data_IF_051470308263
#
_entry.id   IF_051470308263
#
_cell.length_a   1.000
_cell.length_b   1.000
_cell.length_c   1.000
_cell.angle_alpha   90.00
_cell.angle_beta   90.00
_cell.angle_gamma   90.00
#
_symmetry.space_group_name_H-M   'P 1'
#
loop_
_entity.id
_entity.type
_entity.pdbx_description
1 polymer ?
#
# COMPACT_ATOMS: atom_id res chain seq x y z
N UNK A 1 9.83 21.21 -10.59
CA UNK A 1 10.18 20.30 -11.00
C UNK A 1 10.34 20.14 -12.60
N UNK A 2 11.47 20.07 -13.05
CA UNK A 2 11.12 20.06 -14.95
C UNK A 2 10.71 18.78 -15.16
N UNK A 3 10.70 17.86 -15.07
CA UNK A 3 10.06 16.37 -15.75
C UNK A 3 9.14 15.56 -14.98
N UNK A 4 9.31 15.69 -13.37
CA UNK A 4 8.34 15.30 -13.19
C UNK A 4 7.70 15.91 -12.59
N UNK A 5 6.38 15.78 -12.99
CA UNK A 5 4.79 16.38 -11.97
C UNK A 5 4.31 15.80 -11.62
N UNK A 6 3.72 16.49 -10.14
CA UNK A 6 3.00 15.20 -9.33
C UNK A 6 1.84 16.40 -9.10
N UNK A 7 0.77 15.58 -9.00
CA UNK A 7 -0.62 16.45 -8.54
C UNK A 7 -1.77 15.37 -7.59
N UNK A 8 -1.49 16.20 -6.20
CA UNK A 8 -2.66 15.57 -5.38
C UNK A 8 -4.05 15.39 -5.53
N UNK A 9 -4.45 14.42 -5.77
CA UNK A 9 -5.87 14.12 -6.31
C UNK A 9 -6.58 14.36 -5.48
N UNK A 10 -6.75 13.27 -3.89
CA UNK A 10 -7.15 13.93 -2.64
C UNK A 10 -6.75 13.19 -1.57
N UNK A 11 -7.19 14.23 -0.56
CA UNK A 11 -5.82 13.63 1.13
C UNK A 11 -7.28 13.90 1.87
N UNK A 12 -7.09 13.61 3.24
CA UNK A 12 -7.44 13.82 4.42
C UNK A 12 -8.25 14.97 4.12
N UNK A 13 -7.30 16.05 4.32
CA UNK A 13 -7.44 17.52 4.64
C UNK A 13 -8.85 17.99 3.38
N UNK A 14 -8.94 17.22 2.80
CA UNK A 14 -9.71 17.75 2.01
C UNK A 14 -11.98 16.97 2.40
N UNK A 15 -11.78 16.15 3.53
CA UNK A 15 -12.65 15.94 4.16
C UNK A 15 -12.85 14.15 3.37
N UNK A 16 -12.23 13.86 3.58
CA UNK A 16 -12.63 12.19 2.78
C UNK A 16 -10.89 11.42 2.95
N UNK A 17 -10.98 10.28 3.90
CA UNK A 17 -9.30 9.84 3.30
C UNK A 17 -8.92 8.91 2.14
N UNK A 18 -7.90 9.36 2.31
CA UNK A 18 -7.01 9.39 1.03
C UNK A 18 -5.53 9.49 1.00
N UNK A 19 -4.39 8.88 0.00
CA UNK A 19 -3.35 9.80 0.09
C UNK A 19 -3.02 9.71 -1.88
N UNK A 20 -3.94 9.74 -2.41
CA UNK A 20 -4.42 9.43 -4.08
C UNK A 20 -3.70 10.26 -4.25
N UNK A 21 -2.06 9.92 -5.05
CA UNK A 21 -1.74 11.10 -6.34
C UNK A 21 -1.28 10.95 -7.49
N UNK A 22 -1.47 11.63 -8.41
CA UNK A 22 -0.90 11.58 -9.73
C UNK A 22 0.23 12.12 -10.07
N UNK A 23 0.98 11.31 -10.92
CA UNK A 23 3.05 11.55 -11.42
C UNK A 23 2.57 10.98 -12.44
N UNK A 24 3.12 12.64 -13.17
CA UNK A 24 3.48 12.15 -14.50
C UNK A 24 4.89 12.56 -14.80
N UNK A 25 5.70 11.61 -15.82
CA UNK A 25 7.22 11.98 -16.36
C UNK A 25 7.28 11.60 -17.92
N UNK A 26 8.06 12.06 -18.79
CA UNK A 26 7.96 11.91 -19.82
C UNK A 26 7.77 10.78 -20.52
N UNK A 27 7.80 9.46 -19.66
CA UNK A 27 8.05 8.32 -20.26
C UNK A 27 6.57 7.38 -19.91
N UNK A 28 6.15 8.00 -18.36
CA UNK A 28 4.96 7.08 -17.96
C UNK A 28 3.88 8.15 -17.27
N UNK A 29 2.73 7.41 -17.09
CA UNK A 29 1.81 8.39 -15.91
C UNK A 29 1.52 7.55 -14.85
N UNK A 30 1.53 7.66 -13.74
CA UNK A 30 1.17 6.29 -12.56
C UNK A 30 0.25 7.34 -11.49
N UNK A 31 -0.43 6.95 -11.04
CA UNK A 31 -1.37 6.75 -10.13
C UNK A 31 -1.77 6.09 -9.03
N UNK A 32 -0.91 6.94 -7.61
CA UNK A 32 -0.57 6.20 -6.33
C UNK A 32 -1.89 6.12 -5.71
N UNK A 33 -2.38 5.05 -4.89
CA UNK A 33 -3.05 4.71 -3.99
C UNK A 33 -4.31 5.13 -4.04
N UNK A 34 -5.18 4.92 -5.22
CA UNK A 34 -6.50 5.27 -6.09
C UNK A 34 -7.24 4.62 -4.90
N UNK A 35 -7.46 5.10 -3.86
CA UNK A 35 -8.30 4.56 -2.77
C UNK A 35 -8.85 6.03 -2.05
N UNK A 36 -10.19 5.54 -1.66
CA UNK A 36 -10.93 6.63 -0.61
C UNK A 36 -11.94 5.47 0.25
N UNK A 37 -11.66 6.61 1.56
CA UNK A 37 -12.67 6.45 3.19
C UNK A 37 -13.81 7.41 3.09
N UNK A 38 -14.70 7.23 3.74
CA UNK A 38 -15.37 8.26 4.29
C UNK A 38 -14.74 8.71 5.70
N UNK A 39 -15.07 9.63 6.12
CA UNK A 39 -14.39 10.32 7.87
C UNK A 39 -14.46 9.83 8.53
N UNK A 40 -13.54 9.30 10.20
CA UNK A 40 -14.65 8.66 11.47
C UNK A 40 -15.36 9.55 11.20
N UNK A 41 -16.60 8.54 12.23
CA UNK A 41 -17.96 9.49 13.18
C UNK A 41 -17.19 10.58 13.54
N UNK A 42 -15.85 10.64 14.31
CA UNK A 42 -15.79 11.73 15.13
C UNK A 42 -15.28 13.17 14.45
N UNK A 43 -15.11 13.30 13.25
CA UNK A 43 -14.61 14.13 12.10
C UNK A 43 -15.34 15.33 12.30
N UNK A 44 -15.43 16.62 12.92
CA UNK A 44 -16.23 17.60 12.94
C UNK A 44 -16.47 18.20 11.84
N UNK A 45 -17.31 17.50 11.51
CA UNK A 45 -18.46 17.49 9.82
C UNK A 45 -19.98 16.39 9.93
N UNK A 46 -20.44 17.34 9.28
CA UNK A 46 -22.21 16.53 9.04
C UNK A 46 -21.72 15.09 8.09
N UNK A 47 -22.36 14.09 8.86
CA UNK A 47 -22.90 12.64 7.92
C UNK A 47 -22.84 13.26 6.75
N UNK A 48 -23.69 14.02 6.08
CA UNK A 48 -24.17 14.01 4.72
C UNK A 48 -23.15 14.38 3.65
N UNK A 49 -22.22 15.45 4.36
CA UNK A 49 -20.85 16.08 3.54
C UNK A 49 -19.67 15.20 3.96
N UNK A 50 -19.64 14.05 4.69
CA UNK A 50 -18.47 13.42 5.12
C UNK A 50 -18.76 12.65 3.24
N UNK A 51 -20.10 11.97 3.61
CA UNK A 51 -20.20 10.98 2.19
C UNK A 51 -19.96 12.17 0.97
N UNK A 52 -20.55 12.98 0.96
CA UNK A 52 -20.47 14.11 -0.32
C UNK A 52 -18.92 13.92 -0.58
N UNK A 53 -18.27 13.94 -0.01
CA UNK A 53 -16.63 14.39 -0.39
C UNK A 53 -16.02 12.85 -0.49
N UNK A 54 -16.39 12.37 0.03
CA UNK A 54 -15.77 10.32 -0.38
C UNK A 54 -16.65 10.78 -1.98
N UNK A 55 -17.81 10.73 -2.35
CA UNK A 55 -18.34 11.19 -3.47
C UNK A 55 -16.97 11.69 -4.37
N UNK A 56 -17.23 13.47 -4.45
CA UNK A 56 -16.21 13.60 -4.74
C UNK A 56 -14.92 13.18 -5.27
N UNK A 57 -14.05 12.90 -4.04
CA UNK A 57 -12.84 11.82 -4.24
C UNK A 57 -12.91 10.89 -5.14
N UNK A 58 -13.86 10.06 -5.05
CA UNK A 58 -14.09 8.78 -5.67
C UNK A 58 -14.15 9.47 -7.36
N UNK A 59 -14.89 10.43 -8.03
CA UNK A 59 -15.41 10.85 -9.08
C UNK A 59 -14.31 11.21 -9.59
N UNK A 60 -12.75 12.42 -8.45
CA UNK A 60 -11.71 12.64 -8.93
C UNK A 60 -10.85 11.76 -9.50
N UNK A 61 -10.46 10.64 -8.38
CA UNK A 61 -10.02 9.55 -8.94
C UNK A 61 -10.00 8.27 -9.74
N UNK A 62 -11.56 8.52 -10.23
CA UNK A 62 -11.51 7.72 -11.43
C UNK A 62 -11.06 8.45 -13.03
N UNK A 63 -11.15 9.85 -12.72
CA UNK A 63 -10.84 10.79 -13.67
C UNK A 63 -9.11 10.76 -14.11
N UNK A 64 -8.57 11.07 -12.81
CA UNK A 64 -6.78 10.63 -12.37
C UNK A 64 -6.53 9.41 -13.29
N UNK A 65 -7.43 8.31 -13.13
CA UNK A 65 -7.01 6.81 -13.73
C UNK A 65 -7.30 7.01 -15.10
N UNK A 66 -7.53 7.67 -15.84
CA UNK A 66 -7.68 7.48 -17.19
C UNK A 66 -6.36 7.70 -17.82
N UNK A 67 -5.68 8.84 -17.02
CA UNK A 67 -4.53 9.44 -17.38
C UNK A 67 -3.17 8.96 -17.03
N UNK A 68 -3.36 7.76 -16.17
CA UNK A 68 -2.44 6.67 -15.64
C UNK A 68 -2.08 5.49 -16.51
N UNK A 69 -0.93 4.93 -16.80
CA UNK A 69 -1.05 3.96 -17.36
C UNK A 69 -0.48 2.48 -16.37
N UNK A 70 0.26 3.17 -15.18
CA UNK A 70 0.72 2.53 -13.91
C UNK A 70 -0.46 3.36 -12.67
N UNK A 71 -0.88 1.88 -12.23
CA UNK A 71 -1.34 2.34 -10.61
C UNK A 71 -0.64 1.34 -9.50
N UNK A 72 -0.31 1.93 -8.74
CA UNK A 72 0.51 1.89 -7.66
C UNK A 72 -0.41 1.48 -6.01
N UNK A 73 -0.63 0.60 -5.40
CA UNK A 73 -1.07 0.11 -4.31
C UNK A 73 -0.07 0.04 -2.91
N UNK A 74 0.06 1.02 -2.28
CA UNK A 74 0.93 0.66 -0.89
C UNK A 74 1.18 -0.28 -0.21
N UNK A 75 -0.63 -0.42 0.60
CA UNK A 75 -1.37 -1.72 0.92
C UNK A 75 -2.69 -1.67 0.83
N UNK A 76 -3.15 -2.51 1.83
CA UNK A 76 -4.68 -2.69 1.98
C UNK A 76 -5.58 -1.88 2.51
N UNK A 77 -5.48 -1.01 2.74
CA UNK A 77 -6.87 -0.24 3.20
C UNK A 77 -7.38 0.51 2.47
N UNK A 78 -8.83 0.79 2.50
CA UNK A 78 -9.47 1.60 1.50
C UNK A 78 -9.63 2.68 1.18
N UNK A 79 -8.30 3.53 1.73
CA UNK A 79 -8.42 5.10 1.19
C UNK A 79 -7.25 4.75 0.20
N UNK A 80 -6.61 3.51 0.54
CA UNK A 80 -5.23 3.44 -0.39
C UNK A 80 -5.38 3.06 -1.93
N UNK A 81 -6.95 1.65 -1.71
CA UNK A 81 -7.16 1.18 -3.12
C UNK A 81 -8.61 1.32 -2.94
N UNK A 82 -9.06 1.02 -4.07
CA UNK A 82 -10.66 0.95 -4.69
C UNK A 82 -10.58 -0.61 -4.62
N UNK A 83 -11.84 -1.47 -3.76
CA UNK A 83 -12.03 -2.77 -3.91
C UNK A 83 -12.13 -3.36 -4.86
N UNK A 84 -12.76 -2.66 -5.76
CA UNK A 84 -12.89 -2.66 -7.69
C UNK A 84 -13.41 -1.74 -8.10
N UNK A 85 -12.99 -1.57 -9.18
CA UNK A 85 -13.22 -0.71 -10.04
C UNK A 85 -12.92 -0.77 -11.61
N UNK A 86 -13.70 -1.32 -11.99
CA UNK A 86 -13.30 -1.87 -13.87
C UNK A 86 -12.31 -0.53 -14.12
N UNK A 87 -13.22 0.64 -14.06
CA UNK A 87 -12.29 1.83 -14.75
C UNK A 87 -10.97 2.48 -14.23
N UNK A 88 -10.77 2.33 -13.16
CA UNK A 88 -9.50 2.08 -12.59
C UNK A 88 -8.53 1.51 -13.16
N UNK A 89 -8.53 0.21 -13.16
CA UNK A 89 -7.64 -0.77 -12.56
C UNK A 89 -7.45 -1.24 -14.72
N UNK A 90 -8.25 -1.38 -15.59
CA UNK A 90 -8.71 -1.81 -16.85
C UNK A 90 -7.14 -1.10 -17.55
N UNK A 91 -6.40 -1.57 -18.63
CA UNK A 91 -5.58 -1.34 -19.56
C UNK A 91 -4.29 -1.25 -18.66
N UNK A 92 -4.00 -1.45 -17.21
CA UNK A 92 -2.75 -0.78 -16.06
C UNK A 92 -2.07 -2.13 -16.01
N UNK A 93 -0.65 -1.24 -15.77
CA UNK A 93 -0.12 -2.33 -14.64
C UNK A 93 -0.21 -1.72 -13.33
N UNK A 94 -0.92 -2.96 -12.31
CA UNK A 94 -0.80 -2.57 -11.08
C UNK A 94 0.40 -2.79 -10.64
N UNK A 95 1.19 -2.22 -9.68
CA UNK A 95 2.47 -2.34 -9.20
C UNK A 95 2.03 -2.42 -7.17
N UNK A 96 1.42 -3.45 -7.17
CA UNK A 96 0.72 -3.63 -5.40
C UNK A 96 1.96 -4.12 -4.30
N UNK A 97 1.85 -3.94 -3.12
CA UNK A 97 2.29 -4.64 -2.26
C UNK A 97 2.15 -6.09 -2.09
N UNK A 98 2.91 -6.73 -1.93
CA UNK A 98 3.36 -8.24 -1.71
C UNK A 98 1.65 -8.63 -0.90
N UNK A 99 0.56 -9.23 -1.29
CA UNK A 99 -0.52 -9.72 -0.09
C UNK A 99 0.14 -11.23 0.48
N UNK A 100 0.62 -11.82 0.15
CA UNK A 100 1.49 -13.05 0.75
C UNK A 100 2.56 -12.73 2.32
N UNK A 101 3.01 -11.86 2.67
CA UNK A 101 3.97 -11.61 3.47
C UNK A 101 4.26 -9.87 3.94
N UNK A 102 4.39 -10.06 5.26
CA UNK A 102 4.28 -8.49 5.77
C UNK A 102 3.04 -8.14 5.75
N UNK A 103 1.92 -8.67 6.01
CA UNK A 103 0.12 -8.33 6.16
C UNK A 103 -0.45 -8.79 7.01
N UNK A 104 -1.09 -8.39 7.40
CA UNK A 104 -2.05 -8.79 8.99
C UNK A 104 -3.50 -9.29 7.81
N UNK A 105 -3.88 -9.75 8.94
CA UNK A 105 -5.31 -10.88 8.62
C UNK A 105 -6.32 -9.46 7.58
N UNK A 106 -6.60 -8.27 8.23
CA UNK A 106 -7.92 -7.54 7.71
C UNK A 106 -7.17 -6.73 5.84
N UNK A 107 -5.82 -7.09 6.12
CA UNK A 107 -5.08 -6.41 4.91
C UNK A 107 -5.20 -7.64 3.91
N UNK A 108 -4.93 -8.72 4.13
CA UNK A 108 -4.90 -10.28 3.68
C UNK A 108 -5.99 -10.23 3.30
N UNK A 109 -7.22 -10.56 3.65
CA UNK A 109 -8.49 -10.68 3.71
C UNK A 109 -9.43 -9.37 2.57
N UNK A 110 -9.08 -8.07 2.79
CA UNK A 110 -9.21 -6.74 1.35
C UNK A 110 -8.15 -7.21 0.23
N UNK A 111 -6.77 -8.08 0.42
CA UNK A 111 -6.48 -8.45 -0.48
C UNK A 111 -7.33 -9.73 -1.77
N UNK A 112 -7.22 -10.32 -1.13
CA UNK A 112 -8.10 -11.77 -1.57
C UNK A 112 -9.45 -11.42 -2.17
N UNK A 113 -10.18 -10.73 -1.18
CA UNK A 113 -11.15 -9.72 -1.90
C UNK A 113 -11.02 -8.76 -3.48
N UNK A 114 -9.88 -8.25 -3.47
CA UNK A 114 -9.84 -7.34 -4.41
C UNK A 114 -9.26 -8.18 -5.78
N UNK A 115 -8.46 -9.07 -5.48
CA UNK A 115 -7.89 -10.10 -6.81
C UNK A 115 -8.57 -11.22 -7.14
N UNK A 116 -9.96 -11.43 -5.77
CA UNK A 116 -10.90 -12.50 -6.90
C UNK A 116 -11.55 -11.34 -7.54
N UNK A 117 -11.70 -9.88 -7.40
CA UNK A 117 -12.68 -9.24 -8.03
C UNK A 117 -11.69 -9.23 -9.40
N UNK A 118 -10.63 -8.92 -9.58
CA UNK A 118 -9.78 -8.55 -10.67
C UNK A 118 -9.50 -9.69 -12.02
N UNK A 119 -9.43 -10.90 -11.08
CA UNK A 119 -8.91 -12.17 -11.45
C UNK A 119 -10.40 -12.77 -12.21
N UNK A 120 -11.57 -12.29 -11.52
CA UNK A 120 -13.11 -12.93 -11.74
C UNK A 120 -13.54 -12.20 -13.64
N UNK A 121 -13.13 -10.76 -13.10
CA UNK A 121 -13.49 -9.67 -14.11
C UNK A 121 -12.58 -9.50 -15.28
N UNK A 122 -11.66 -9.95 -15.59
CA UNK A 122 -10.27 -9.85 -16.56
C UNK A 122 -9.47 -10.99 -16.76
N UNK A 123 -9.76 -12.01 -16.07
CA UNK A 123 -9.40 -13.78 -16.13
C UNK A 123 -10.20 -14.37 -16.41
N UNK A 124 -11.64 -14.67 -15.66
CA UNK A 124 -12.94 -14.99 -16.01
C UNK A 124 -12.53 -16.27 -14.93
N UNK A 125 -12.03 -16.32 -13.59
CA UNK A 125 -11.96 -17.43 -13.12
C UNK A 125 -11.96 -16.87 -11.98
N UNK A 126 -12.46 -17.45 -10.59
CA UNK A 126 -12.13 -17.03 -8.64
C UNK A 126 -10.72 -16.74 -8.82
N UNK A 127 -10.33 -16.23 -7.85
CA UNK A 127 -9.24 -16.33 -7.14
C UNK A 127 -8.38 -17.61 -6.47
N UNK A 128 -9.65 -18.81 -5.66
CA UNK A 128 -9.37 -19.91 -5.60
C UNK A 128 -8.56 -21.18 -6.69
N UNK A 129 -8.90 -20.92 -7.62
CA UNK A 129 -8.61 -21.35 -8.88
C UNK A 129 -7.38 -21.22 -9.16
N UNK A 130 -6.73 -19.95 -9.32
CA UNK A 130 -5.17 -19.73 -9.22
C UNK A 130 -4.31 -19.37 -8.63
N UNK A 131 -4.74 -19.92 -6.93
CA UNK A 131 -4.06 -19.51 -5.99
C UNK A 131 -3.41 -20.68 -5.96
N UNK A 132 -1.74 -20.49 -5.43
CA UNK A 132 -0.62 -21.62 -5.42
C UNK A 132 -0.37 -21.67 -4.22
N UNK A 133 0.53 -23.11 -4.08
CA UNK A 133 0.48 -23.98 -2.75
C UNK A 133 1.92 -23.05 -2.14
N UNK A 134 2.24 -22.98 -1.06
CA UNK A 134 3.14 -22.12 -0.27
C UNK A 134 4.29 -23.28 0.23
N UNK A 135 5.15 -22.42 -0.43
CA UNK A 135 6.31 -23.34 0.50
C UNK A 135 7.16 -22.49 1.49
N UNK A 136 7.27 -22.97 2.71
CA UNK A 136 7.64 -22.50 3.78
C UNK A 136 9.31 -21.77 3.91
N UNK A 137 9.05 -20.35 4.08
CA UNK A 137 10.31 -19.96 4.32
C UNK A 137 10.91 -19.19 5.81
N UNK A 138 11.73 -18.85 6.18
CA UNK A 138 12.28 -17.66 7.21
C UNK A 138 11.71 -16.30 6.51
N UNK A 139 11.31 -15.57 7.61
CA UNK A 139 11.24 -14.45 7.35
C UNK A 139 12.31 -13.53 8.32
N UNK A 140 13.11 -12.43 7.95
CA UNK A 140 14.13 -11.59 8.61
C UNK A 140 13.00 -10.60 9.06
N UNK A 141 13.36 -10.52 11.17
CA UNK A 141 12.63 -9.51 11.38
C UNK A 141 12.74 -7.88 10.69
N UNK A 142 11.35 -7.60 10.32
CA UNK A 142 11.72 -5.99 10.05
C UNK A 142 12.17 -4.75 11.00
N UNK A 143 12.76 -5.59 11.90
CA UNK A 143 13.54 -4.49 13.28
C UNK A 143 15.11 -5.05 12.68
N UNK A 144 15.44 -5.69 12.19
CA UNK A 144 16.39 -5.64 11.56
C UNK A 144 17.22 -4.75 10.64
N UNK A 145 16.25 -4.02 9.69
CA UNK A 145 16.63 -3.12 8.99
C UNK A 145 16.31 -1.85 9.38
N UNK A 146 16.19 -1.93 11.13
CA UNK A 146 16.05 -0.15 11.64
C UNK A 146 16.82 0.13 12.93
N UNK A 147 18.01 0.16 12.16
CA UNK A 147 19.34 0.56 13.05
C UNK A 147 19.58 1.59 14.26
N UNK A 148 19.06 2.73 13.48
CA UNK A 148 18.80 3.78 14.49
C UNK A 148 17.32 3.54 15.35
N UNK A 149 16.51 3.05 15.01
CA UNK A 149 15.08 2.76 16.35
C UNK A 149 15.64 1.92 16.83
N UNK A 150 16.50 0.71 16.75
CA UNK A 150 16.96 -0.03 17.83
C UNK A 150 18.20 0.64 18.91
N UNK A 151 18.73 1.74 18.82
CA UNK A 151 20.02 2.59 18.91
C UNK A 151 19.52 3.67 19.82
N UNK A 152 17.75 3.87 19.87
CA UNK A 152 17.32 5.16 20.03
C UNK A 152 16.97 4.95 22.30
N UNK A 153 17.49 5.38 22.53
CA UNK A 153 17.47 5.40 24.65
C UNK A 153 16.40 5.83 24.87
N UNK A 154 15.18 5.51 25.81
CA UNK A 154 14.07 5.79 26.15
C UNK A 154 13.92 6.31 27.45
N UNK A 155 14.72 6.58 27.86
CA UNK A 155 15.13 6.55 29.65
C UNK A 155 14.27 6.08 30.31
N UNK A 156 13.35 6.54 31.00
CA UNK A 156 12.74 5.81 32.20
C UNK A 156 11.83 4.85 31.38
N UNK A 157 11.48 5.15 30.39
CA UNK A 157 10.37 4.70 29.25
C UNK A 157 10.55 2.84 28.75
N UNK A 158 12.24 2.99 28.56
CA UNK A 158 12.99 1.63 28.25
C UNK A 158 12.36 0.34 28.64
N UNK A 159 11.48 0.10 29.54
CA UNK A 159 11.51 -1.37 30.33
C UNK A 159 10.30 -1.21 29.58
N UNK A 160 9.10 -0.58 29.57
CA UNK A 160 8.01 -0.73 29.04
C UNK A 160 8.45 -0.59 27.50
N UNK A 161 9.05 -0.31 26.67
CA UNK A 161 9.27 -0.13 25.00
C UNK A 161 9.94 -1.56 25.12
N UNK A 162 10.81 -1.99 25.66
CA UNK A 162 11.55 -3.51 25.62
C UNK A 162 10.24 -4.65 25.82
N UNK A 163 9.47 -4.61 26.62
CA UNK A 163 7.95 -4.94 26.72
C UNK A 163 7.53 -5.05 25.99
N UNK A 164 6.90 -4.09 25.25
CA UNK A 164 6.25 -3.86 23.94
C UNK A 164 6.81 -4.60 22.69
N UNK A 165 8.25 -4.24 22.63
CA UNK A 165 9.01 -4.91 21.14
C UNK A 165 9.05 -6.66 21.70
N UNK A 166 9.08 -6.97 22.81
CA UNK A 166 8.52 -8.53 22.99
C UNK A 166 7.40 -9.22 22.75
N UNK A 167 6.46 -8.32 23.02
CA UNK A 167 4.72 -8.39 22.50
C UNK A 167 4.80 -9.16 21.13
N UNK A 168 5.22 -7.29 20.63
CA UNK A 168 5.36 -7.38 18.81
C UNK A 168 6.17 -8.36 18.30
N UNK A 169 7.52 -8.75 18.35
CA UNK A 169 7.98 -10.11 17.77
C UNK A 169 7.15 -11.46 18.31
N UNK A 170 6.54 -11.67 19.54
CA UNK A 170 5.89 -13.17 19.30
C UNK A 170 4.64 -12.73 18.91
N UNK A 171 4.14 -11.85 18.41
CA UNK A 171 2.91 -11.60 17.04
C UNK A 171 3.31 -11.51 16.14
N UNK A 172 4.75 -11.21 15.48
CA UNK A 172 5.27 -11.43 14.23
C UNK A 172 5.67 -12.66 14.06
N UNK A 173 6.20 -13.34 14.83
CA UNK A 173 6.15 -15.16 15.08
C UNK A 173 4.64 -15.46 14.51
N UNK A 174 3.76 -15.23 15.12
CA UNK A 174 2.23 -16.29 14.95
C UNK A 174 1.79 -15.73 13.57
N UNK A 175 2.28 -14.17 13.08
CA UNK A 175 2.26 -13.74 11.36
C UNK A 175 2.84 -14.46 10.33
N UNK A 176 4.01 -15.07 10.97
CA UNK A 176 4.80 -15.80 9.64
C UNK A 176 4.42 -17.40 10.07
N UNK A 177 3.95 -17.92 10.78
CA UNK A 177 3.39 -18.93 10.45
C UNK A 177 2.10 -19.29 10.27
N UNK A 178 1.36 -18.07 10.18
CA UNK A 178 -0.37 -17.95 9.26
C UNK A 178 0.23 -17.68 7.87
N UNK A 179 1.60 -17.13 7.28
CA UNK A 179 2.34 -16.58 6.22
C UNK A 179 2.26 -18.30 5.41
N UNK A 180 3.23 -18.55 5.95
CA UNK A 180 3.65 -20.04 5.66
C UNK A 180 2.48 -21.05 5.22
N UNK A 181 1.49 -21.28 5.79
CA UNK A 181 0.22 -21.82 6.16
C UNK A 181 -1.15 -21.70 4.87
N UNK A 182 -0.75 -20.24 4.49
CA UNK A 182 -1.35 -19.41 3.15
C UNK A 182 -1.24 -19.91 2.03
N UNK A 183 -2.58 -19.95 1.09
CA UNK A 183 -2.05 -20.16 -0.15
C UNK A 183 -1.68 -18.61 -0.69
N UNK A 184 -0.51 -19.24 -1.54
CA UNK A 184 -0.14 -17.63 -2.40
C UNK A 184 -1.17 -17.12 -3.35
N UNK A 185 -1.40 -15.56 -3.29
CA UNK A 185 -2.05 -15.51 -4.29
C UNK A 185 -0.71 -14.95 -5.39
N UNK A 186 -1.10 -15.04 -6.15
CA UNK A 186 -0.03 -15.01 -7.66
C UNK A 186 -0.26 -13.76 -7.97
N UNK A 187 0.94 -13.34 -8.96
CA UNK A 187 1.27 -12.28 -9.73
C UNK A 187 0.53 -12.86 -11.06
N UNK A 188 -0.56 -11.86 -11.37
CA UNK A 188 -1.26 -11.69 -12.09
C UNK A 188 -0.71 -11.28 -13.58
N UNK A 189 -1.42 -11.95 -14.62
CA UNK A 189 -1.71 -11.45 -16.23
C UNK A 189 -2.16 -11.68 -17.51
N UNK A 190 -3.42 -10.65 -17.23
CA UNK A 190 -4.68 -10.57 -18.09
C UNK A 190 -4.09 -9.60 -19.15
N UNK A 191 -4.97 -10.23 -20.42
CA UNK A 191 -5.35 -9.35 -21.82
C UNK A 191 -5.21 -7.81 -21.39
N UNK A 192 -6.28 -7.17 -20.36
CA UNK A 192 -6.46 -6.10 -20.02
C UNK A 192 -6.11 -5.61 -18.25
N UNK A 193 -5.55 -6.39 -17.70
CA UNK A 193 -5.00 -5.98 -16.42
C UNK A 193 -3.43 -6.49 -16.01
N UNK A 194 -2.41 -6.30 -15.51
CA UNK A 194 -1.03 -6.90 -15.05
C UNK A 194 -1.01 -6.54 -13.73
N UNK A 195 -0.75 -7.81 -12.89
CA UNK A 195 -0.46 -7.13 -11.21
C UNK A 195 1.27 -7.79 -11.17
N UNK A 196 1.95 -6.82 -10.63
CA UNK A 196 2.86 -7.29 -10.49
C UNK A 196 3.29 -6.84 -8.68
N UNK A 197 3.78 -8.20 -7.63
CA UNK A 197 4.16 -7.33 -6.68
C UNK A 197 5.19 -6.19 -5.98
N UNK A 198 5.48 -5.30 -5.58
CA UNK A 198 6.19 -4.32 -5.45
C UNK A 198 7.41 -4.46 -4.51
N UNK A 199 7.27 -5.34 -3.41
CA UNK A 199 8.35 -5.12 -2.37
C UNK A 199 9.32 -5.07 -2.56
N UNK A 200 10.12 -4.36 -2.64
CA UNK A 200 11.88 -3.96 -2.60
C UNK A 200 12.24 -4.37 -3.79
N UNK A 201 11.39 -3.88 -4.96
CA UNK A 201 11.60 -4.11 -6.44
C UNK A 201 11.46 -2.72 -6.84
N UNK A 202 12.47 -3.04 -8.41
CA UNK A 202 12.05 -1.32 -9.51
C UNK A 202 11.57 -1.81 -10.47
N UNK A 203 11.09 -0.86 -11.57
CA UNK A 203 10.66 -1.20 -12.58
C UNK A 203 10.94 -0.01 -13.75
N UNK A 204 11.18 -0.05 -14.64
CA UNK A 204 11.42 0.84 -15.37
C UNK A 204 11.07 1.08 -17.12
N UNK A 205 10.25 1.89 -16.83
CA UNK A 205 9.76 2.67 -18.32
C UNK A 205 10.91 3.84 -18.93
N UNK A 206 11.43 3.44 -20.27
CA UNK A 206 12.06 4.51 -20.92
C UNK A 206 13.37 5.18 -19.65
N UNK A 207 12.98 6.60 -19.40
CA UNK A 207 14.17 6.79 -18.21
C UNK A 207 14.15 6.69 -17.41
N UNK A 208 12.40 6.39 -17.14
CA UNK A 208 11.86 6.50 -15.59
C UNK A 208 11.97 5.59 -14.72
N UNK A 209 12.40 5.47 -13.24
CA UNK A 209 12.45 4.25 -12.69
C UNK A 209 11.69 4.42 -11.12
N UNK A 210 11.01 3.31 -11.08
CA UNK A 210 10.18 3.72 -9.84
C UNK A 210 10.54 2.03 -8.67
N UNK A 211 10.91 2.84 -7.71
CA UNK A 211 11.69 1.91 -7.05
C UNK A 211 10.84 1.81 -5.89
N UNK A 212 10.77 0.65 -4.84
CA UNK A 212 9.98 0.15 -4.04
C UNK A 212 10.24 -0.08 -2.96
N UNK A 213 9.85 0.07 -1.41
CA UNK A 213 11.10 -0.28 -0.08
C UNK A 213 10.58 -1.49 0.35
N UNK A 214 11.67 -2.24 0.77
CA UNK A 214 10.82 -3.64 1.37
C UNK A 214 9.97 -2.94 2.10
N UNK A 215 8.97 -4.02 3.24
CA UNK A 215 7.84 -3.72 3.56
C UNK A 215 8.22 -2.78 4.96
N UNK A 216 7.47 -1.88 5.76
CA UNK A 216 7.75 -0.99 6.72
C UNK A 216 6.41 -1.27 7.56
N UNK A 217 6.76 -0.87 8.39
CA UNK A 217 5.92 -1.02 9.63
C UNK A 217 4.53 0.05 9.42
N UNK A 218 3.70 -0.37 8.65
CA UNK A 218 2.64 0.79 9.53
C UNK A 218 2.20 0.98 10.48
N UNK A 219 2.54 2.65 10.85
CA UNK A 219 2.68 3.16 11.84
C UNK A 219 4.37 2.79 13.09
N UNK A 220 4.18 2.66 14.34
CA UNK A 220 4.94 2.45 15.01
C UNK A 220 5.13 0.70 15.13
N UNK A 221 6.40 0.75 15.57
CA UNK A 221 7.46 -0.78 15.39
C UNK A 221 6.40 -1.80 15.84
N UNK A 222 5.90 -2.94 15.52
CA UNK A 222 4.91 -4.27 15.78
C UNK A 222 3.32 -3.68 15.65
N UNK A 223 2.93 -2.68 15.34
CA UNK A 223 1.55 -1.70 15.09
C UNK A 223 0.77 -3.07 14.47
N UNK A 224 -0.23 -3.35 14.79
CA UNK A 224 -1.37 -4.47 14.29
C UNK A 224 -1.77 -4.02 12.97
N UNK A 225 -1.76 -2.89 12.35
CA UNK A 225 -2.39 -2.16 11.54
C UNK A 225 -1.45 -2.87 10.24
N UNK A 226 -0.24 -3.11 10.56
CA UNK A 226 0.69 -4.15 9.30
C UNK A 226 1.40 -3.44 8.73
N UNK A 227 1.80 -3.87 7.28
CA UNK A 227 2.93 -3.25 6.48
C UNK A 227 2.86 -2.50 5.49
N UNK A 228 3.84 -1.17 5.29
CA UNK A 228 3.31 -0.54 3.80
C UNK A 228 4.55 -0.62 2.82
N UNK A 229 4.86 0.11 1.69
CA UNK A 229 5.56 -0.07 0.72
C UNK A 229 5.46 1.52 0.46
N UNK A 230 6.70 2.16 0.59
CA UNK A 230 7.33 3.86 -0.12
C UNK A 230 7.71 3.54 -1.42
N UNK A 231 6.89 4.61 -2.15
CA UNK A 231 7.00 4.43 -3.57
C UNK A 231 8.50 5.97 -3.74
N UNK A 232 9.38 5.54 -5.26
CA UNK A 232 10.10 6.41 -5.28
C UNK A 232 10.56 6.64 -6.81
N UNK A 233 9.92 7.30 -7.33
CA UNK A 233 10.25 7.79 -8.54
C UNK A 233 11.32 8.82 -9.27
N UNK A 234 11.86 8.25 -9.97
CA UNK A 234 13.41 9.06 -10.79
C UNK A 234 13.17 9.38 -12.38
N UNK A 235 13.23 10.21 -12.43
CA UNK A 235 13.41 10.23 -13.77
C UNK A 235 15.39 11.91 -13.87
N UNK A 236 15.81 11.36 -14.68
CA UNK A 236 17.41 12.25 -14.57
C UNK A 236 17.73 12.36 -13.21
N UNK A 237 17.91 13.75 -13.06
CA UNK A 237 18.62 14.45 -12.03
C UNK A 237 17.26 14.60 -10.81
N UNK A 238 15.87 14.52 -10.97
CA UNK A 238 14.90 14.51 -10.39
C UNK A 238 13.90 13.35 -9.36
N UNK A 239 13.98 13.60 -8.45
CA UNK A 239 13.40 11.99 -7.64
C UNK A 239 12.22 12.79 -6.81
N UNK A 240 10.99 12.10 -6.96
CA UNK A 240 9.80 12.33 -5.86
C UNK A 240 9.87 10.91 -5.03
N UNK A 241 9.65 10.96 -3.66
CA UNK A 241 8.90 10.04 -2.70
C UNK A 241 7.55 10.35 -2.07
N UNK A 242 6.95 8.80 -2.23
CA UNK A 242 5.20 8.98 -2.18
C UNK A 242 5.52 8.01 -1.10
N UNK A 243 5.03 8.19 0.50
CA UNK A 243 4.87 7.61 1.47
C UNK A 243 3.49 7.93 1.86
N UNK A 244 2.98 6.66 2.51
CA UNK A 244 1.50 6.85 3.18
C UNK A 244 1.79 6.13 4.81
N UNK A 245 1.19 6.52 5.70
CA UNK A 245 0.52 5.74 6.88
C UNK A 245 2.24 4.74 7.55
N UNK A 246 3.10 5.72 6.95
CA UNK A 246 4.31 5.69 8.06
C UNK A 246 4.45 6.56 9.24
N UNK A 247 4.49 6.37 10.51
CA UNK A 247 4.65 6.89 11.51
C UNK A 247 6.30 7.59 11.79
N UNK A 248 5.98 8.61 12.41
CA UNK A 248 7.85 9.26 12.68
C UNK A 248 7.91 8.55 13.83
N UNK A 249 8.94 9.14 14.27
CA UNK A 249 9.21 9.21 16.28
C UNK A 249 8.21 9.99 16.87
N UNK A 250 7.47 8.73 17.33
CA UNK A 250 6.56 9.02 18.62
C UNK A 250 6.92 9.64 19.67
N UNK A 251 6.66 10.96 19.88
CA UNK A 251 6.86 11.83 21.12
C UNK A 251 5.85 11.21 22.23
N UNK A 252 6.51 10.58 22.81
CA UNK A 252 5.43 10.50 23.97
C UNK A 252 5.17 11.40 25.23
N UNK A 253 4.08 11.93 25.14
CA UNK A 253 3.58 12.90 26.55
C UNK A 253 3.61 12.10 28.02
#
# INVERSE_FOLDING_TARGET
MRYIEFKPIWFDSLGAKSACTLVRTPDISILIDPGVAVMQPSFPAPEKMKVEWARRARRMIKRASKEAEVIVISHYHYDHFTDFDERIYQGKLILAKDPNEYINDSQRRRAEEFYDHLSTKFGGKKLEELMKPRKEKTYPDPMENLPLAKSKRYGEYEKRKKELLKLGEKWFRKRVEKWNKMRLIPEMKFKRCEVRFADGKSFRFGGTEIRFTRPQFHGIEYARVGWVVSTTIKYKDEKLIHTSDLEGPVIED
#
